data_IF_898287327413
#
_entry.id   IF_898287327413
#
_cell.length_a   1.000
_cell.length_b   1.000
_cell.length_c   1.000
_cell.angle_alpha   90.00
_cell.angle_beta   90.00
_cell.angle_gamma   90.00
#
_symmetry.space_group_name_H-M   'P 1'
#
loop_
_entity.id
_entity.type
_entity.pdbx_description
1 polymer ?
#
# COMPACT_ATOMS: atom_id res chain seq x y z
N UNK A 1 28.66 51.03 11.69
CA UNK A 1 29.13 49.68 11.68
C UNK A 1 28.23 48.63 11.23
N UNK A 2 27.71 48.28 10.08
CA UNK A 2 27.00 47.58 9.69
C UNK A 2 27.13 46.37 9.30
N UNK A 3 26.18 45.62 9.71
CA UNK A 3 25.43 44.27 9.12
C UNK A 3 25.72 43.31 8.25
N UNK A 4 26.19 41.90 9.03
CA UNK A 4 26.50 41.10 8.13
C UNK A 4 25.88 39.80 8.90
N UNK A 5 24.32 39.64 9.12
CA UNK A 5 23.79 38.09 9.69
C UNK A 5 22.90 38.37 8.99
N UNK A 6 22.81 38.02 7.32
CA UNK A 6 21.97 37.78 6.23
C UNK A 6 22.20 36.71 5.79
N UNK A 7 22.66 35.53 5.56
CA UNK A 7 22.89 34.80 3.96
C UNK A 7 23.54 33.10 4.70
N UNK A 8 22.87 32.23 6.10
CA UNK A 8 22.73 30.70 6.18
C UNK A 8 21.35 30.23 6.35
N UNK A 9 20.43 30.42 5.96
CA UNK A 9 18.78 29.85 5.85
C UNK A 9 18.52 30.02 4.31
N UNK A 10 19.27 30.32 3.35
CA UNK A 10 18.52 30.32 1.71
C UNK A 10 19.36 28.70 1.19
N UNK A 11 20.35 28.64 1.58
CA UNK A 11 21.28 27.61 0.97
C UNK A 11 21.00 26.14 1.56
N UNK A 12 19.27 25.61 2.08
CA UNK A 12 19.11 24.42 2.38
C UNK A 12 17.72 24.25 1.34
N UNK A 13 16.97 25.45 0.46
CA UNK A 13 15.96 24.89 0.14
C UNK A 13 16.52 24.66 -1.64
N UNK A 14 17.34 24.71 -2.24
CA UNK A 14 17.71 24.50 -3.28
C UNK A 14 18.59 23.28 -3.81
N UNK A 15 18.62 22.18 -3.34
CA UNK A 15 18.91 20.90 -2.76
C UNK A 15 17.83 19.97 -3.54
N UNK A 16 16.54 19.87 -3.79
CA UNK A 16 15.99 19.31 -4.36
C UNK A 16 15.70 19.61 -5.90
N UNK A 17 16.43 20.21 -6.27
CA UNK A 17 16.42 20.37 -7.96
C UNK A 17 16.09 19.23 -8.26
N UNK A 18 15.19 18.45 -8.61
CA UNK A 18 14.80 17.99 -10.15
C UNK A 18 15.26 16.48 -9.42
N UNK A 19 14.61 15.43 -8.74
CA UNK A 19 14.91 14.31 -9.05
C UNK A 19 13.55 13.91 -9.70
N UNK A 20 12.93 14.15 -10.57
CA UNK A 20 12.13 13.05 -11.51
C UNK A 20 12.03 12.02 -10.54
N UNK A 21 10.85 11.77 -9.73
CA UNK A 21 9.86 10.68 -8.92
C UNK A 21 8.80 9.96 -10.10
N UNK A 22 8.67 8.93 -10.19
CA UNK A 22 7.85 8.03 -10.72
C UNK A 22 6.86 7.21 -9.98
N UNK A 23 5.64 7.81 -10.27
CA UNK A 23 4.18 7.25 -9.07
C UNK A 23 3.60 6.37 -10.30
N UNK A 24 3.27 5.26 -9.44
CA UNK A 24 2.20 4.29 -9.72
C UNK A 24 1.05 5.11 -9.48
N UNK A 25 0.20 5.20 -10.13
CA UNK A 25 -1.50 5.65 -10.75
C UNK A 25 -1.99 4.56 -10.43
N UNK A 26 -3.22 3.88 -9.79
CA UNK A 26 -3.71 2.69 -10.02
C UNK A 26 -5.35 3.20 -9.49
N UNK A 27 -6.70 2.67 -10.24
CA UNK A 27 -7.59 2.71 -9.85
C UNK A 27 -7.75 1.71 -8.48
N UNK A 28 -8.44 1.74 -7.58
CA UNK A 28 -8.79 0.22 -6.71
C UNK A 28 -9.65 0.41 -6.20
N UNK A 29 -10.82 -0.18 -6.60
CA UNK A 29 -12.07 -0.59 -6.06
C UNK A 29 -12.21 -1.99 -5.92
N UNK A 30 -12.58 -1.97 -4.00
CA UNK A 30 -13.10 -3.18 -3.63
C UNK A 30 -14.08 -4.14 -5.22
N UNK A 31 -13.81 -4.64 -5.96
CA UNK A 31 -14.31 -4.92 -6.91
C UNK A 31 -16.15 -5.79 -6.22
N UNK A 32 -17.04 -5.51 -6.78
CA UNK A 32 -18.38 -6.44 -6.53
C UNK A 32 -19.13 -6.38 -5.08
N UNK A 33 -20.03 -5.55 -4.85
CA UNK A 33 -20.58 -5.11 -4.07
C UNK A 33 -22.41 -5.82 -3.74
N UNK A 34 -22.51 -7.04 -5.05
CA UNK A 34 -23.32 -7.47 -5.26
C UNK A 34 -23.78 -8.23 -3.71
N UNK A 35 -23.07 -8.33 -2.60
CA UNK A 35 -23.47 -9.04 -1.46
C UNK A 35 -24.24 -7.57 -0.52
N UNK A 36 -23.76 -6.38 -0.81
CA UNK A 36 -24.45 -5.43 -0.34
C UNK A 36 -25.89 -4.71 -0.66
N UNK A 37 -25.81 -5.55 -2.19
CA UNK A 37 -27.13 -5.29 -2.82
C UNK A 37 -28.05 -6.49 -1.79
N UNK A 38 -27.75 -7.64 -1.62
CA UNK A 38 -28.78 -8.82 -1.15
C UNK A 38 -29.13 -7.80 0.50
N UNK A 39 -28.24 -7.47 0.99
CA UNK A 39 -28.73 -6.53 2.57
C UNK A 39 -29.09 -5.25 2.51
N UNK A 40 -29.63 -4.88 1.98
CA UNK A 40 -30.19 -3.42 1.40
C UNK A 40 -30.51 -2.12 2.98
N UNK A 41 -30.26 -3.32 4.04
CA UNK A 41 -30.59 -2.45 6.02
C UNK A 41 -28.98 -2.16 5.98
N UNK A 42 -28.24 -2.51 5.74
CA UNK A 42 -26.28 -2.13 6.49
C UNK A 42 -26.23 -1.31 5.19
N UNK A 43 -26.60 -1.10 4.17
CA UNK A 43 -26.01 0.51 3.20
C UNK A 43 -26.72 1.53 3.94
N UNK A 44 -26.98 1.79 4.58
CA UNK A 44 -27.17 2.90 5.60
C UNK A 44 -26.31 3.32 6.46
N UNK A 45 -25.33 2.16 6.63
CA UNK A 45 -23.96 2.17 7.77
C UNK A 45 -23.02 2.53 6.86
N UNK A 46 -23.16 1.82 5.99
CA UNK A 46 -21.74 2.72 4.84
C UNK A 46 -22.41 3.70 3.96
N UNK A 47 -22.61 4.76 4.47
CA UNK A 47 -22.77 6.16 3.89
C UNK A 47 -21.79 7.00 3.26
N UNK A 48 -20.42 6.27 2.95
CA UNK A 48 -19.93 5.99 1.80
C UNK A 48 -18.95 4.17 0.93
N UNK A 49 -19.84 3.86 -0.12
CA UNK A 49 -19.72 3.10 -0.41
C UNK A 49 -17.96 2.66 -0.15
N UNK A 50 -17.61 1.29 -0.59
CA UNK A 50 -15.91 1.31 -0.45
C UNK A 50 -15.51 2.10 -1.40
N UNK A 51 -15.06 3.06 -1.30
CA UNK A 51 -14.61 4.38 -1.77
C UNK A 51 -13.76 3.71 -3.08
N UNK A 52 -13.70 3.89 -4.57
CA UNK A 52 -13.03 4.16 -5.52
C UNK A 52 -12.29 5.20 -5.23
N UNK A 53 -10.82 4.57 -4.96
CA UNK A 53 -9.98 5.06 -4.12
C UNK A 53 -8.81 5.31 -5.27
N UNK A 54 -8.17 6.31 -5.64
CA UNK A 54 -6.82 6.17 -6.75
C UNK A 54 -5.70 6.44 -5.41
N UNK A 55 -4.68 5.14 -5.88
CA UNK A 55 -3.61 4.71 -4.89
C UNK A 55 -2.86 5.43 -5.91
N UNK A 56 -1.98 6.01 -5.36
CA UNK A 56 -0.79 6.57 -5.79
C UNK A 56 0.23 7.30 -5.20
N UNK A 57 1.43 6.37 -4.93
CA UNK A 57 2.61 6.02 -4.52
C UNK A 57 3.86 5.60 -5.51
N UNK A 58 4.92 5.88 -4.71
CA UNK A 58 6.40 5.86 -5.26
C UNK A 58 5.96 4.35 -6.31
N UNK A 59 6.42 4.29 -7.75
CA UNK A 59 6.64 3.37 -8.76
C UNK A 59 7.52 1.98 -8.24
N UNK A 60 8.50 2.79 -7.53
CA UNK A 60 9.35 1.91 -7.26
C UNK A 60 8.51 0.69 -5.91
N UNK A 61 8.20 1.58 -5.61
CA UNK A 61 7.40 1.01 -4.27
C UNK A 61 6.67 -0.51 -4.31
N UNK A 62 5.70 0.19 -5.42
CA UNK A 62 4.40 -1.14 -6.59
C UNK A 62 5.18 -2.10 -6.40
N UNK A 63 6.32 -1.68 -7.62
CA UNK A 63 7.40 -2.79 -8.00
C UNK A 63 7.94 -3.65 -6.77
N UNK A 64 8.33 -2.74 -5.70
CA UNK A 64 8.75 -4.30 -4.59
C UNK A 64 7.47 -5.18 -3.64
N UNK A 65 6.61 -4.12 -3.67
CA UNK A 65 5.06 -4.83 -3.27
C UNK A 65 4.51 -6.26 -4.23
N UNK A 66 4.66 -5.76 -5.41
CA UNK A 66 4.28 -6.97 -6.22
C UNK A 66 5.46 -8.04 -5.93
N UNK A 67 6.57 -8.18 -6.36
CA UNK A 67 7.48 -9.23 -5.79
C UNK A 67 7.37 -9.92 -4.34
N UNK A 68 7.38 -8.84 -3.37
CA UNK A 68 6.74 -9.77 -1.95
C UNK A 68 5.32 -10.42 -2.38
N UNK A 69 4.24 -9.89 -2.68
CA UNK A 69 3.27 -10.48 -3.45
C UNK A 69 3.48 -11.85 -4.02
N UNK A 70 4.41 -11.80 -4.81
CA UNK A 70 4.49 -13.00 -5.53
C UNK A 70 5.20 -13.80 -4.59
N UNK A 71 6.22 -13.26 -4.19
CA UNK A 71 7.27 -14.64 -2.92
C UNK A 71 6.62 -14.61 -1.49
N UNK A 72 5.03 -14.34 -1.74
CA UNK A 72 4.65 -15.21 -0.73
C UNK A 72 3.24 -15.63 -1.48
N UNK A 73 2.71 -15.59 -2.22
CA UNK A 73 1.79 -16.37 -2.96
C UNK A 73 1.63 -17.65 -3.70
N UNK A 74 3.09 -17.06 -5.12
CA UNK A 74 3.18 -18.93 -5.73
C UNK A 74 3.95 -19.70 -4.86
N UNK A 75 4.74 -19.20 -3.61
CA UNK A 75 5.69 -20.56 -3.59
C UNK A 75 4.95 -21.94 -3.28
N UNK A 76 4.44 -22.90 -3.18
CA UNK A 76 4.38 -24.16 -2.80
C UNK A 76 4.72 -24.66 -1.67
N UNK A 77 5.54 -24.39 -1.42
CA UNK A 77 6.76 -24.95 -0.06
C UNK A 77 7.81 -23.83 0.85
N UNK A 78 7.45 -24.06 2.00
CA UNK A 78 8.66 -22.85 2.52
C UNK A 78 10.27 -23.53 1.87
N UNK A 79 10.71 -24.05 1.24
CA UNK A 79 11.75 -23.78 0.69
C UNK A 79 12.13 -22.90 -0.24
N UNK A 80 10.47 -23.09 -1.00
CA UNK A 80 10.16 -22.33 -1.95
C UNK A 80 10.35 -20.51 -1.89
N UNK A 81 9.81 -20.32 -0.53
CA UNK A 81 9.42 -19.02 0.35
C UNK A 81 11.20 -18.20 0.66
N UNK A 82 12.16 -19.26 1.35
CA UNK A 82 13.17 -19.38 1.99
C UNK A 82 14.27 -18.55 0.60
N UNK A 83 13.79 -18.70 -0.98
CA UNK A 83 14.70 -18.46 -2.00
C UNK A 83 14.90 -17.21 -1.98
N UNK A 84 13.31 -16.19 -1.28
CA UNK A 84 13.02 -14.75 -1.54
C UNK A 84 13.39 -14.25 0.03
N UNK A 85 14.47 -13.09 -0.26
CA UNK A 85 15.16 -12.26 0.70
C UNK A 85 13.74 -11.42 1.47
N UNK A 86 12.73 -10.67 0.58
CA UNK A 86 12.00 -9.95 0.72
C UNK A 86 10.83 -11.04 1.43
N UNK A 87 10.14 -12.44 1.41
CA UNK A 87 9.41 -12.74 1.74
C UNK A 87 9.99 -13.42 3.13
N UNK A 88 10.86 -14.11 3.58
CA UNK A 88 10.92 -15.25 4.89
C UNK A 88 10.80 -13.95 5.94
N UNK A 89 11.36 -12.65 5.92
CA UNK A 89 11.48 -11.66 7.64
C UNK A 89 9.87 -11.94 7.83
N UNK A 90 9.14 -11.61 6.67
CA UNK A 90 7.71 -11.45 6.58
C UNK A 90 6.60 -12.45 7.25
N UNK A 91 6.93 -14.17 6.49
CA UNK A 91 6.38 -15.19 6.77
C UNK A 91 6.64 -16.03 8.01
N UNK A 92 8.41 -15.33 8.45
CA UNK A 92 8.70 -16.01 10.09
C UNK A 92 7.64 -15.11 10.93
N UNK A 93 7.78 -14.13 10.81
CA UNK A 93 6.98 -13.05 11.88
C UNK A 93 5.77 -13.21 12.05
N UNK A 94 5.14 -13.47 11.04
CA UNK A 94 3.29 -13.86 10.80
C UNK A 94 3.18 -15.37 11.72
N UNK A 95 4.25 -16.28 11.07
CA UNK A 95 4.07 -18.04 11.31
C UNK A 95 4.64 -18.00 12.78
N UNK A 96 5.48 -17.28 13.17
CA UNK A 96 6.04 -17.20 14.35
C UNK A 96 5.26 -17.25 15.64
N UNK A 97 4.45 -15.73 15.37
CA UNK A 97 2.82 -15.22 16.44
C UNK A 97 1.86 -16.47 16.39
N UNK A 98 1.42 -16.99 15.39
CA UNK A 98 0.70 -17.93 15.52
C UNK A 98 1.13 -19.25 16.33
N UNK A 99 2.49 -20.03 15.95
CA UNK A 99 3.15 -20.73 16.22
C UNK A 99 3.33 -20.99 17.89
N UNK A 100 3.42 -19.85 18.41
CA UNK A 100 3.30 -19.52 19.86
C UNK A 100 2.01 -19.77 20.51
N UNK A 101 1.01 -19.22 19.24
CA UNK A 101 -0.83 -19.67 20.26
C UNK A 101 -1.07 -21.17 20.40
N UNK A 102 -0.34 -21.59 19.16
CA UNK A 102 -0.70 -23.07 18.55
C UNK A 102 -0.06 -24.07 19.28
N UNK A 103 1.17 -23.86 19.78
CA UNK A 103 2.37 -24.61 20.06
C UNK A 103 3.03 -25.83 19.10
N UNK A 104 3.22 -25.09 18.10
CA UNK A 104 4.03 -25.58 16.71
C UNK A 104 5.13 -25.12 17.17
N UNK A 105 5.98 -25.59 16.31
CA UNK A 105 7.76 -25.48 16.36
C UNK A 105 7.53 -24.07 15.45
N UNK A 106 9.10 -23.07 16.05
CA UNK A 106 8.56 -21.76 15.19
C UNK A 106 10.25 -22.24 13.73
N UNK A 107 9.35 -21.21 12.70
CA UNK A 107 9.60 -21.06 11.25
C UNK A 107 10.74 -21.72 10.72
N UNK A 108 12.33 -21.40 11.91
CA UNK A 108 13.49 -22.23 11.88
C UNK A 108 13.40 -23.38 11.82
N UNK A 109 13.02 -24.25 12.42
CA UNK A 109 12.65 -25.88 12.95
C UNK A 109 12.25 -25.86 11.70
N UNK A 110 11.67 -25.68 10.94
CA UNK A 110 10.54 -26.32 9.57
C UNK A 110 11.49 -26.90 8.45
N UNK A 111 11.44 -27.79 7.76
CA UNK A 111 11.91 -28.33 6.64
C UNK A 111 11.69 -27.47 5.59
N UNK A 112 12.16 -27.42 4.84
CA UNK A 112 11.77 -26.86 2.88
C UNK A 112 10.84 -27.74 2.53
N UNK A 113 10.65 -28.79 2.58
CA UNK A 113 9.42 -29.78 2.07
C UNK A 113 7.97 -29.22 2.84
N UNK A 114 8.13 -28.74 3.49
CA UNK A 114 6.53 -28.19 4.60
C UNK A 114 6.03 -27.46 2.99
N UNK A 115 4.72 -28.00 3.06
CA UNK A 115 3.70 -27.53 1.98
C UNK A 115 4.14 -25.91 2.68
N UNK A 116 3.18 -25.21 1.65
CA UNK A 116 2.75 -23.45 1.79
C UNK A 116 1.82 -23.21 1.46
N UNK A 117 0.70 -23.37 2.00
CA UNK A 117 -1.18 -23.21 1.82
C UNK A 117 -1.38 -22.42 2.60
N UNK A 118 -0.93 -21.35 3.61
CA UNK A 118 -1.30 -20.35 4.82
C UNK A 118 -1.19 -19.30 4.22
N UNK A 119 -1.62 -19.02 3.05
CA UNK A 119 -1.62 -17.23 1.93
C UNK A 119 -2.82 -17.01 2.33
N UNK A 120 -3.93 -17.64 2.64
CA UNK A 120 -5.19 -17.14 3.09
C UNK A 120 -5.19 -16.23 4.28
N UNK A 121 -4.41 -17.02 4.90
CA UNK A 121 -4.28 -16.72 6.96
C UNK A 121 -3.04 -15.42 6.86
N UNK A 122 -2.28 -16.02 6.07
CA UNK A 122 -0.79 -14.72 6.22
C UNK A 122 -1.53 -13.45 5.59
N UNK A 123 -2.37 -13.39 4.53
CA UNK A 123 -2.54 -12.51 3.82
C UNK A 123 -4.21 -11.46 4.29
N UNK A 124 -4.38 -11.98 5.15
CA UNK A 124 -5.04 -10.87 6.32
C UNK A 124 -4.14 -10.43 7.56
N UNK A 125 -3.25 -10.46 7.46
CA UNK A 125 -1.75 -9.79 8.28
C UNK A 125 -0.62 -8.95 7.39
N UNK A 126 -0.21 -9.08 6.72
CA UNK A 126 0.56 -8.57 5.55
C UNK A 126 0.46 -7.96 4.26
N UNK A 127 -0.91 -8.45 3.81
CA UNK A 127 -0.68 -7.64 2.09
C UNK A 127 -0.97 -6.45 2.48
N UNK A 128 0.27 -5.94 1.56
CA UNK A 128 0.42 -4.49 2.09
C UNK A 128 -0.85 -3.82 0.99
N UNK A 129 -1.33 -2.85 1.74
CA UNK A 129 -2.35 -2.24 1.30
C UNK A 129 -2.26 -0.82 0.75
N UNK A 130 -2.65 -0.97 -0.39
CA UNK A 130 -2.37 0.25 -1.40
C UNK A 130 -2.72 1.83 -1.02
N UNK A 131 -3.96 1.57 -0.36
CA UNK A 131 -4.28 2.71 0.33
C UNK A 131 -3.79 3.41 1.06
N UNK A 132 -2.73 2.04 2.46
CA UNK A 132 -1.59 2.93 3.20
C UNK A 132 -0.67 3.42 2.64
N UNK A 133 -0.25 2.26 1.52
CA UNK A 133 1.19 3.27 0.47
C UNK A 133 0.97 4.73 0.42
N UNK A 134 -0.75 4.90 -0.44
CA UNK A 134 -1.06 6.36 -0.69
C UNK A 134 -0.83 7.20 0.41
N UNK A 135 -1.42 7.10 1.23
CA UNK A 135 -1.74 7.92 3.15
C UNK A 135 0.01 7.93 3.60
N UNK A 136 0.74 7.11 3.23
CA UNK A 136 2.32 7.08 3.65
C UNK A 136 3.11 7.84 2.61
N UNK A 137 3.32 7.81 1.30
CA UNK A 137 4.06 7.62 0.97
C UNK A 137 3.78 8.76 -0.71
N UNK A 138 1.92 9.69 -1.02
CA UNK A 138 1.83 10.56 -1.74
C UNK A 138 2.53 11.82 -1.14
N UNK A 139 3.20 12.53 -1.93
CA UNK A 139 3.46 13.94 -1.88
C UNK A 139 2.08 14.72 -0.99
N UNK A 140 2.67 14.99 0.46
CA UNK A 140 1.95 15.83 1.33
C UNK A 140 1.19 16.80 0.93
N UNK A 141 1.50 17.28 -0.02
CA UNK A 141 0.79 18.16 -0.61
C UNK A 141 -0.66 17.98 -1.60
N UNK A 142 -0.22 16.85 -2.21
CA UNK A 142 -1.11 16.28 -2.90
C UNK A 142 -2.59 15.25 -1.94
N UNK A 143 -1.97 14.95 -0.86
CA UNK A 143 -2.63 14.59 0.09
C UNK A 143 -3.32 15.63 0.98
N UNK A 144 -2.58 17.02 1.14
CA UNK A 144 -2.68 17.84 1.69
C UNK A 144 -4.27 18.77 1.19
N UNK A 145 -4.48 18.50 -0.48
CA UNK A 145 -5.18 19.19 -1.29
C UNK A 145 -6.67 18.41 -1.54
N UNK A 146 -6.18 17.24 -2.10
CA UNK A 146 -7.03 16.15 -2.07
C UNK A 146 -7.55 15.15 -1.03
N UNK A 147 -6.33 14.71 -0.59
CA UNK A 147 -6.75 13.96 0.65
C UNK A 147 -7.85 13.93 1.13
N UNK A 148 -8.89 12.50 2.09
CA UNK A 148 -10.10 12.72 2.60
C UNK A 148 -9.70 11.46 3.46
N UNK A 149 -10.49 12.07 4.97
CA UNK A 149 -10.11 11.05 5.57
C UNK A 149 -10.66 9.90 6.04
N UNK A 150 -10.50 8.69 6.25
CA UNK A 150 -12.12 7.89 6.80
C UNK A 150 -13.09 8.17 7.79
N UNK A 151 -14.00 8.58 7.31
CA UNK A 151 -14.94 8.98 8.39
C UNK A 151 -16.22 7.73 9.00
N UNK A 152 -16.02 6.45 8.33
CA UNK A 152 -16.41 5.80 8.93
C UNK A 152 -16.33 5.13 10.84
N UNK A 153 -16.72 5.04 11.86
CA UNK A 153 -16.68 5.00 12.95
C UNK A 153 -17.06 2.82 12.94
N UNK A 154 -16.55 2.25 13.38
CA UNK A 154 -16.78 0.86 13.50
C UNK A 154 -15.95 -0.18 12.90
N UNK A 155 -15.21 0.02 11.89
CA UNK A 155 -14.25 -0.95 11.35
C UNK A 155 -13.09 -1.32 11.60
N UNK A 156 -12.87 -2.70 11.74
CA UNK A 156 -11.15 -2.79 12.22
C UNK A 156 -10.85 -2.80 10.87
N UNK A 157 -10.25 -1.66 10.31
CA UNK A 157 -8.95 -1.41 9.24
C UNK A 157 -8.19 -0.18 9.61
N UNK A 158 -7.09 -0.02 9.59
CA UNK A 158 -6.04 1.24 9.83
C UNK A 158 -6.67 2.71 8.97
N UNK A 159 -7.22 3.39 9.79
CA UNK A 159 -7.71 4.55 9.11
C UNK A 159 -6.76 5.36 8.16
N UNK A 160 -6.42 5.34 6.93
CA UNK A 160 -5.79 6.08 5.78
C UNK A 160 -6.37 7.18 4.87
N UNK A 161 -5.98 8.30 4.89
CA UNK A 161 -6.04 9.40 4.02
C UNK A 161 -6.01 8.76 2.97
N UNK A 162 -7.42 8.95 2.07
CA UNK A 162 -7.32 8.39 0.51
C UNK A 162 -7.52 9.48 -0.47
N UNK A 163 -7.41 9.04 -1.55
CA UNK A 163 -7.63 10.07 -2.70
C UNK A 163 -8.69 9.79 -3.25
N UNK A 164 -9.65 10.36 -4.25
CA UNK A 164 -10.57 10.26 -4.44
C UNK A 164 -10.56 10.00 -6.08
N UNK A 165 -11.04 8.77 -6.49
CA UNK A 165 -11.44 8.82 -8.12
C UNK A 165 -11.65 9.89 -8.88
N UNK A 166 -12.63 10.44 -8.30
CA UNK A 166 -13.77 11.71 -9.22
C UNK A 166 -12.25 13.13 -9.09
N UNK A 167 -11.27 13.00 -8.59
CA UNK A 167 -10.37 13.95 -8.95
C UNK A 167 -9.15 13.68 -9.44
N UNK A 168 -9.04 12.12 -10.01
CA UNK A 168 -8.34 11.97 -10.86
C UNK A 168 -7.05 12.37 -11.73
N UNK A 169 -8.12 13.77 -12.70
CA UNK A 169 -7.28 14.78 -13.73
C UNK A 169 -6.84 15.40 -13.01
N UNK A 170 -7.33 15.87 -11.67
CA UNK A 170 -6.62 17.06 -10.94
C UNK A 170 -5.53 16.37 -10.14
N UNK A 171 -5.59 15.49 -9.54
CA UNK A 171 -4.82 15.09 -9.26
C UNK A 171 -3.35 14.27 -9.68
N UNK A 172 -3.50 14.15 -10.71
CA UNK A 172 -2.72 13.73 -12.37
C UNK A 172 -1.75 14.91 -12.47
N UNK A 173 -2.50 15.87 -12.80
CA UNK A 173 -2.20 17.51 -12.95
C UNK A 173 -1.34 17.83 -12.50
N UNK A 174 -1.76 17.67 -11.22
CA UNK A 174 -0.39 17.97 -9.94
C UNK A 174 0.60 17.04 -9.44
N UNK A 175 1.21 16.16 -9.66
CA UNK A 175 1.49 15.09 -9.76
C UNK A 175 2.50 15.84 -11.14
N UNK A 176 2.40 15.87 -12.13
CA UNK A 176 2.81 16.72 -13.61
C UNK A 176 3.26 18.05 -13.06
N UNK A 177 3.19 19.16 -12.40
CA UNK A 177 3.10 20.02 -12.25
C UNK A 177 4.06 20.02 -11.33
N UNK A 178 4.12 19.19 -10.02
CA UNK A 178 5.36 18.90 -9.11
C UNK A 178 6.97 17.98 -10.24
N UNK A 179 6.60 18.11 -10.84
CA UNK A 179 7.91 17.74 -11.96
C UNK A 179 7.87 15.87 -11.91
N UNK A 180 6.72 15.44 -11.54
CA UNK A 180 6.50 13.82 -11.09
C UNK A 180 6.31 12.81 -13.10
N UNK A 181 6.46 12.04 -12.86
CA UNK A 181 6.06 11.12 -14.12
C UNK A 181 4.76 10.26 -13.46
N UNK A 182 4.09 9.80 -14.59
CA UNK A 182 2.99 8.72 -14.10
C UNK A 182 3.06 7.77 -14.47
N UNK A 183 2.92 6.67 -13.86
CA UNK A 183 3.25 4.90 -14.79
C UNK A 183 1.69 4.54 -14.03
N UNK A 184 0.85 3.80 -15.39
CA UNK A 184 -0.41 3.16 -15.39
C UNK A 184 0.35 1.70 -15.91
N UNK A 185 0.01 1.12 -14.86
CA UNK A 185 0.30 -0.49 -15.00
C UNK A 185 -0.95 -1.93 -14.58
N UNK A 186 -1.18 -2.34 -15.28
CA UNK A 186 -2.67 -2.81 -15.06
C UNK A 186 -2.29 -4.40 -14.28
N UNK A 187 -0.89 -4.33 -14.36
CA UNK A 187 -0.34 -6.03 -14.08
C UNK A 187 0.07 -6.00 -12.86
N UNK A 188 0.70 -4.78 -12.22
CA UNK A 188 0.61 -4.11 -10.71
C UNK A 188 -0.62 -4.07 -9.96
N UNK A 189 -2.00 -3.40 -10.55
CA UNK A 189 -2.95 -3.39 -9.75
C UNK A 189 -3.82 -5.10 -10.06
N UNK A 190 -3.79 -5.81 -10.37
CA UNK A 190 -4.09 -7.03 -10.66
C UNK A 190 -3.67 -7.77 -9.81
N UNK A 191 -1.92 -7.25 -9.41
CA UNK A 191 -1.58 -8.24 -8.39
C UNK A 191 -2.00 -8.00 -7.11
N UNK A 192 -2.31 -6.79 -6.50
CA UNK A 192 -2.84 -6.33 -5.62
C UNK A 192 -4.38 -6.63 -4.93
N UNK A 193 -5.04 -7.00 -6.23
CA UNK A 193 -6.51 -7.82 -6.14
C UNK A 193 -6.47 -8.95 -6.30
N UNK A 194 -5.85 -9.71 -6.43
CA UNK A 194 -5.56 -11.13 -6.86
C UNK A 194 -5.41 -11.64 -5.62
#
# INVERSE_FOLDING_TARGET
MSSKTHDRHQDHRDRTAGLTVQYFVGTYGRTDHSWLEEHPELKRHFEEDSQDSLEVFPYEVALRDVELIKAVVEPKTLGEVRRSPLAVPLVKAVYNDRAAVDGEPPFDDLGDDVPFDWYDDLGLFWRPGPRLRTAELAPASLLADFGREDRAYGMDYERATWLPLDDQDAIEAALREMGHEIVYDDTILNRYLA
#
